data_IF_433398506914
#
_entry.id   IF_433398506914
#
_cell.length_a   1.000
_cell.length_b   1.000
_cell.length_c   1.000
_cell.angle_alpha   90.00
_cell.angle_beta   90.00
_cell.angle_gamma   90.00
#
_symmetry.space_group_name_H-M   'P 1'
#
loop_
_entity.id
_entity.type
_entity.pdbx_description
1 polymer ?
#
# COMPACT_ATOMS: atom_id res chain seq x y z
N UNK A 1 7.10 -15.03 -8.01
CA UNK A 1 8.80 -14.71 -8.34
C UNK A 1 8.65 -13.27 -7.13
N UNK A 2 9.77 -13.95 -6.40
CA UNK A 2 10.35 -12.57 -5.61
C UNK A 2 10.93 -11.58 -6.67
N UNK A 3 10.99 -10.14 -6.89
CA UNK A 3 12.05 -9.23 -7.07
C UNK A 3 12.76 -9.18 -6.41
N UNK A 4 13.07 -9.33 -4.75
CA UNK A 4 14.20 -8.84 -3.94
C UNK A 4 15.10 -10.09 -3.72
N UNK A 5 14.69 -11.32 -3.70
CA UNK A 5 14.94 -12.73 -4.02
C UNK A 5 16.07 -12.86 -5.07
N UNK A 6 15.78 -11.77 -6.10
CA UNK A 6 16.97 -12.05 -7.30
C UNK A 6 18.16 -10.99 -7.31
N UNK A 7 17.79 -10.03 -6.62
CA UNK A 7 18.87 -8.41 -6.32
C UNK A 7 19.43 -8.51 -5.44
N UNK A 8 19.83 -9.28 -4.25
CA UNK A 8 20.94 -8.85 -3.50
C UNK A 8 21.33 -10.20 -3.00
N UNK A 9 22.94 -10.71 -3.03
CA UNK A 9 23.55 -11.91 -2.49
C UNK A 9 22.94 -11.36 -0.58
N UNK A 10 23.25 -12.92 -0.17
CA UNK A 10 22.73 -12.75 1.45
C UNK A 10 24.00 -11.91 1.95
N UNK A 11 23.35 -11.06 3.19
CA UNK A 11 24.48 -10.21 3.58
C UNK A 11 24.49 -11.28 5.06
N UNK A 12 25.59 -11.75 5.34
CA UNK A 12 26.19 -12.14 6.45
C UNK A 12 26.04 -11.81 7.79
N UNK A 13 25.39 -12.25 7.96
CA UNK A 13 24.83 -11.79 9.62
C UNK A 13 23.36 -11.71 10.56
N UNK A 14 22.57 -11.63 8.95
CA UNK A 14 21.10 -11.17 9.08
C UNK A 14 20.52 -12.37 8.95
N UNK A 15 18.91 -12.99 9.09
CA UNK A 15 18.07 -13.53 9.22
C UNK A 15 17.88 -13.97 7.80
N UNK A 16 17.93 -15.29 7.14
CA UNK A 16 17.97 -15.26 5.71
C UNK A 16 16.65 -15.34 5.35
N UNK A 17 15.22 -15.80 6.00
CA UNK A 17 14.56 -16.13 6.42
C UNK A 17 13.48 -15.34 7.14
N UNK A 18 12.34 -14.97 7.09
CA UNK A 18 11.14 -14.34 7.99
C UNK A 18 10.61 -15.81 8.35
N UNK A 19 10.34 -16.09 9.62
CA UNK A 19 9.40 -16.79 10.20
C UNK A 19 8.14 -16.50 10.08
N UNK A 20 7.63 -17.24 9.28
CA UNK A 20 6.27 -17.56 9.39
C UNK A 20 5.11 -18.66 9.76
N UNK A 21 6.19 -19.34 10.65
CA UNK A 21 5.43 -20.85 11.18
C UNK A 21 4.30 -20.03 11.98
N UNK A 22 3.37 -21.21 11.61
CA UNK A 22 2.19 -20.74 13.54
C UNK A 22 1.03 -20.01 12.47
N UNK A 23 1.36 -18.34 11.70
CA UNK A 23 0.65 -17.74 11.53
C UNK A 23 -0.46 -17.93 10.19
N UNK A 24 -1.61 -17.70 10.44
CA UNK A 24 -2.87 -17.30 9.73
C UNK A 24 -3.23 -16.19 9.29
N UNK A 25 -3.24 -16.68 8.33
CA UNK A 25 -3.87 -15.30 7.09
C UNK A 25 -5.38 -15.22 7.03
N UNK A 26 -6.14 -16.28 7.58
CA UNK A 26 -7.65 -16.20 6.86
C UNK A 26 -8.26 -15.25 7.50
N UNK A 27 -7.66 -14.72 8.74
CA UNK A 27 -8.54 -13.31 9.81
C UNK A 27 -8.30 -12.30 9.19
N UNK A 28 -7.48 -12.08 8.29
CA UNK A 28 -6.86 -10.56 7.79
C UNK A 28 -7.61 -10.05 6.98
N UNK A 29 -8.69 -10.88 6.18
CA UNK A 29 -10.09 -10.39 5.33
C UNK A 29 -10.99 -9.93 5.80
N UNK A 30 -11.76 -8.40 5.85
CA UNK A 30 -12.55 -7.90 6.38
C UNK A 30 -13.99 -8.04 5.37
N UNK A 31 -14.52 -9.03 5.96
CA UNK A 31 -16.14 -9.37 5.07
C UNK A 31 -17.04 -8.47 4.48
N UNK A 32 -16.71 -6.93 5.01
CA UNK A 32 -17.27 -5.84 4.04
C UNK A 32 -16.57 -5.78 2.61
N UNK A 33 -15.53 -6.31 2.20
CA UNK A 33 -15.10 -5.92 1.24
C UNK A 33 -15.50 -7.00 0.04
N UNK A 34 -16.03 -8.17 -0.22
CA UNK A 34 -16.96 -8.95 -0.71
C UNK A 34 -18.16 -8.10 -1.53
N UNK A 35 -18.59 -7.14 -0.65
CA UNK A 35 -19.72 -6.20 -0.64
C UNK A 35 -19.13 -5.25 -1.88
N UNK A 36 -18.22 -4.32 -1.57
CA UNK A 36 -17.67 -3.70 -2.43
C UNK A 36 -17.05 -4.15 -3.85
N UNK A 37 -16.51 -5.66 -3.89
CA UNK A 37 -16.86 -6.12 -5.63
C UNK A 37 -17.73 -6.16 -6.36
N UNK A 38 -18.88 -6.67 -5.65
CA UNK A 38 -20.34 -6.88 -6.38
C UNK A 38 -20.75 -5.28 -6.65
N UNK A 39 -20.36 -4.75 -6.20
CA UNK A 39 -21.35 -3.06 -6.41
C UNK A 39 -20.09 -2.39 -7.55
N UNK A 40 -18.64 -2.72 -7.87
CA UNK A 40 -18.12 -2.15 -8.41
C UNK A 40 -18.34 -2.83 -9.90
N UNK A 41 -18.98 -4.19 -9.56
CA UNK A 41 -19.26 -5.27 -11.00
C UNK A 41 -20.33 -4.15 -11.79
N UNK A 42 -21.35 -4.20 -11.25
CA UNK A 42 -22.48 -3.24 -11.28
C UNK A 42 -22.21 -1.86 -12.36
N UNK A 43 -21.56 -1.53 -11.65
CA UNK A 43 -20.85 -0.19 -12.41
C UNK A 43 -20.01 -0.07 -13.45
N UNK A 44 -20.05 -1.87 -14.00
CA UNK A 44 -18.82 -1.89 -15.18
C UNK A 44 -19.76 -1.58 -16.54
N UNK A 45 -20.49 -1.47 -16.50
CA UNK A 45 -21.50 -0.73 -18.15
C UNK A 45 -21.26 0.94 -18.30
N UNK A 46 -21.16 1.11 -17.01
CA UNK A 46 -20.88 2.82 -17.21
C UNK A 46 -19.17 3.04 -18.00
N UNK A 47 -18.35 2.10 -17.03
CA UNK A 47 -17.00 2.59 -17.41
C UNK A 47 -16.62 2.08 -18.30
N UNK A 48 -15.15 2.99 -19.08
CA UNK A 48 -14.42 3.26 -20.19
C UNK A 48 -13.21 2.98 -20.03
N UNK A 49 -12.83 3.02 -18.85
CA UNK A 49 -11.02 2.29 -18.53
C UNK A 49 -10.63 2.24 -17.07
N UNK A 50 -10.14 1.73 -16.64
CA UNK A 50 -9.61 1.38 -15.39
C UNK A 50 -8.32 1.96 -14.81
N UNK A 51 -8.70 2.64 -13.66
CA UNK A 51 -7.05 2.98 -12.97
C UNK A 51 -6.90 1.99 -11.98
N UNK A 52 -6.00 1.24 -12.27
CA UNK A 52 -5.54 0.27 -11.05
C UNK A 52 -4.49 1.37 -10.22
N UNK A 53 -4.20 1.39 -8.88
CA UNK A 53 -3.75 2.48 -8.07
C UNK A 53 -2.98 0.83 -7.17
N UNK A 54 -1.75 0.72 -7.53
CA UNK A 54 -0.85 0.23 -6.57
C UNK A 54 0.15 0.94 -5.40
N UNK A 55 0.93 0.64 -4.48
CA UNK A 55 1.91 1.11 -3.87
C UNK A 55 3.10 0.90 -4.43
N UNK A 56 3.56 1.49 -4.59
CA UNK A 56 4.97 1.50 -5.79
C UNK A 56 6.19 0.20 -4.75
N UNK A 57 6.04 0.36 -3.70
CA UNK A 57 6.95 -0.92 -2.69
C UNK A 57 6.55 -2.05 -2.82
N UNK A 58 5.28 -2.34 -3.08
CA UNK A 58 4.42 -3.49 -3.57
C UNK A 58 4.14 -3.99 -4.58
N UNK A 59 4.64 -3.94 -6.26
CA UNK A 59 3.97 -3.57 -7.21
C UNK A 59 3.26 -4.90 -7.86
N UNK A 60 3.88 -6.05 -6.93
CA UNK A 60 3.15 -7.44 -7.73
C UNK A 60 1.92 -7.64 -6.51
N UNK A 61 2.37 -7.51 -4.97
CA UNK A 61 1.88 -8.30 -3.97
C UNK A 61 0.77 -7.53 -3.50
N UNK A 62 0.43 -6.19 -4.39
CA UNK A 62 -0.76 -5.34 -4.29
C UNK A 62 -1.76 -5.69 -5.32
N UNK A 63 -1.61 -6.95 -6.03
CA UNK A 63 -2.70 -7.54 -6.72
C UNK A 63 -3.48 -7.91 -6.24
N UNK A 64 -4.79 -7.56 -6.57
CA UNK A 64 -5.99 -8.77 -6.22
C UNK A 64 -6.34 -9.34 -7.78
N UNK A 65 -6.44 -10.73 -7.98
CA UNK A 65 -6.41 -11.59 -8.93
C UNK A 65 -8.37 -11.38 -9.31
N UNK A 66 -8.94 -11.65 -8.20
CA UNK A 66 -10.51 -11.21 -8.33
C UNK A 66 -11.08 -9.79 -8.94
N UNK A 67 -10.18 -8.82 -8.91
CA UNK A 67 -10.41 -7.59 -9.86
C UNK A 67 -10.31 -7.97 -11.16
N UNK A 68 -9.35 -8.61 -11.44
CA UNK A 68 -9.12 -9.15 -12.58
C UNK A 68 -9.52 -9.87 -13.70
N UNK A 69 -10.17 -11.21 -12.62
CA UNK A 69 -11.53 -11.60 -13.69
C UNK A 69 -13.19 -10.78 -13.52
N UNK A 70 -13.00 -10.02 -12.93
CA UNK A 70 -13.70 -9.17 -12.39
C UNK A 70 -13.99 -7.95 -14.08
N UNK A 71 -12.94 -8.09 -13.98
CA UNK A 71 -12.73 -6.53 -15.00
C UNK A 71 -12.49 -6.35 -16.24
N UNK A 72 -12.33 -7.34 -16.44
CA UNK A 72 -11.68 -8.35 -17.72
C UNK A 72 -11.21 -7.34 -18.71
N UNK A 73 -12.27 -6.87 -20.01
CA UNK A 73 -11.84 -6.51 -20.96
C UNK A 73 -11.64 -5.02 -21.51
N UNK A 74 -11.77 -4.76 -20.33
CA UNK A 74 -11.40 -2.64 -20.15
C UNK A 74 -10.23 -2.40 -19.96
N UNK A 75 -9.80 -0.66 -21.15
CA UNK A 75 -8.47 -0.68 -21.07
C UNK A 75 -8.00 -0.69 -19.80
N UNK A 76 -6.84 -0.25 -19.91
CA UNK A 76 -6.21 -0.95 -18.29
C UNK A 76 -5.26 0.40 -17.98
N UNK A 77 -5.29 1.18 -16.93
CA UNK A 77 -3.49 1.85 -16.27
C UNK A 77 -3.70 1.30 -15.25
N UNK A 78 -2.36 0.98 -14.99
CA UNK A 78 -1.81 0.62 -13.46
C UNK A 78 -0.67 1.85 -13.41
N UNK A 79 -0.75 2.38 -12.09
CA UNK A 79 -0.67 3.53 -11.32
C UNK A 79 0.41 2.70 -10.34
N UNK A 80 1.62 2.52 -10.03
CA UNK A 80 2.72 2.99 -9.12
C UNK A 80 2.69 3.82 -8.06
N UNK A 81 1.79 4.33 -7.20
CA UNK A 81 1.92 5.33 -6.58
C UNK A 81 2.18 5.69 -5.50
N UNK A 82 2.99 6.60 -4.81
CA UNK A 82 3.95 6.59 -3.87
C UNK A 82 5.30 6.26 -4.42
N UNK A 83 5.96 7.02 -5.51
CA UNK A 83 7.37 6.70 -5.60
C UNK A 83 8.33 6.71 -4.75
N UNK A 84 8.05 7.93 -4.24
CA UNK A 84 8.90 8.71 -3.90
C UNK A 84 8.86 7.66 -2.09
N UNK A 85 8.43 6.87 -2.03
CA UNK A 85 8.65 5.97 -1.04
C UNK A 85 9.52 4.58 -1.16
N UNK A 86 9.57 3.86 -2.83
CA UNK A 86 10.35 3.27 -3.32
C UNK A 86 11.19 3.27 -3.87
N UNK A 87 12.21 2.41 -3.21
CA UNK A 87 13.53 1.87 -4.09
C UNK A 87 13.78 1.51 -5.81
N UNK A 88 13.47 2.69 -6.79
CA UNK A 88 13.29 2.38 -7.84
C UNK A 88 14.63 1.84 -8.87
N UNK A 89 16.01 1.49 -7.82
CA UNK A 89 17.07 1.09 -8.79
C UNK A 89 17.29 0.42 -9.51
N UNK A 90 15.84 -0.27 -9.65
CA UNK A 90 15.73 -1.93 -10.33
C UNK A 90 14.73 -1.56 -11.05
N UNK A 91 13.91 -0.01 -11.36
CA UNK A 91 12.87 -0.09 -12.56
C UNK A 91 13.03 -0.50 -13.46
N UNK A 92 13.31 -0.67 -14.45
CA UNK A 92 13.73 -1.59 -15.59
C UNK A 92 12.77 -3.02 -15.54
N UNK A 93 13.51 -3.75 -14.30
CA UNK A 93 12.90 -5.32 -14.44
C UNK A 93 11.57 -5.28 -13.16
N UNK A 94 11.25 -4.55 -12.30
CA UNK A 94 9.77 -4.15 -12.02
C UNK A 94 9.07 -4.07 -13.26
N UNK A 95 9.52 -3.23 -14.03
CA UNK A 95 8.24 -3.06 -15.40
C UNK A 95 8.10 -4.50 -16.58
N UNK A 96 9.45 -5.10 -16.82
CA UNK A 96 9.62 -6.64 -17.11
C UNK A 96 8.81 -7.27 -16.52
N UNK A 97 8.82 -7.41 -15.05
CA UNK A 97 7.86 -8.62 -14.18
C UNK A 97 6.46 -8.00 -14.28
N UNK A 98 5.86 -6.95 -14.48
CA UNK A 98 4.55 -6.53 -14.67
C UNK A 98 3.91 -6.54 -15.92
N UNK A 99 5.09 -6.41 -17.63
CA UNK A 99 4.74 -7.03 -18.39
C UNK A 99 4.46 -8.19 -18.52
N UNK A 100 5.31 -9.31 -18.32
CA UNK A 100 5.22 -11.16 -18.15
C UNK A 100 4.00 -11.29 -17.78
N UNK A 101 3.28 -10.31 -16.34
CA UNK A 101 1.94 -10.45 -16.05
C UNK A 101 0.57 -9.58 -16.91
N UNK A 102 1.03 -9.32 -18.54
CA UNK A 102 -0.10 -8.96 -18.34
C UNK A 102 -0.30 -6.99 -18.57
N UNK A 103 0.78 -6.38 -17.60
CA UNK A 103 0.34 -4.65 -17.69
C UNK A 103 1.43 -4.23 -18.05
N UNK A 104 0.86 -4.13 -19.45
CA UNK A 104 1.70 -2.90 -20.68
C UNK A 104 1.84 -1.22 -20.22
N UNK A 105 0.54 -1.13 -19.29
CA UNK A 105 0.68 0.50 -19.23
C UNK A 105 0.70 0.41 -17.93
N UNK A 106 1.45 1.21 -17.30
CA UNK A 106 2.33 1.82 -16.39
C UNK A 106 2.88 2.55 -15.66
N UNK A 107 2.34 3.59 -14.71
CA UNK A 107 2.98 4.93 -14.48
C UNK A 107 3.10 4.80 -12.99
N UNK A 108 4.27 4.85 -12.67
CA UNK A 108 5.10 5.83 -11.59
C UNK A 108 4.61 7.15 -11.42
N UNK A 109 3.95 7.15 -10.17
CA UNK A 109 3.27 8.34 -9.93
C UNK A 109 3.30 8.83 -8.18
N UNK A 110 3.69 10.23 -7.64
CA UNK A 110 3.77 11.18 -6.88
C UNK A 110 2.34 12.03 -6.18
N UNK A 111 1.46 11.54 -5.42
CA UNK A 111 0.80 12.71 -5.43
C UNK A 111 0.76 13.49 -3.98
N UNK A 112 1.91 13.61 -3.70
CA UNK A 112 2.41 14.92 -2.83
C UNK A 112 3.13 15.49 -3.12
N UNK A 113 3.96 15.26 -4.34
CA UNK A 113 4.36 16.30 -5.39
C UNK A 113 3.93 16.67 -7.02
N UNK A 114 2.70 16.04 -7.06
CA UNK A 114 1.79 15.95 -8.16
C UNK A 114 3.03 15.53 -9.50
N UNK A 115 3.83 14.44 -9.10
CA UNK A 115 5.10 13.85 -10.33
C UNK A 115 4.44 13.15 -11.09
N UNK A 116 4.15 12.87 -12.28
CA UNK A 116 3.69 12.12 -13.20
C UNK A 116 2.37 12.16 -13.09
N UNK A 117 0.77 13.10 -12.38
CA UNK A 117 -0.26 13.15 -12.41
C UNK A 117 -0.42 13.56 -13.70
N UNK A 118 0.02 14.71 -14.40
CA UNK A 118 -0.09 15.41 -15.60
C UNK A 118 -0.28 14.28 -16.73
N UNK A 119 0.34 13.09 -16.42
CA UNK A 119 0.65 12.22 -17.84
C UNK A 119 -0.60 11.19 -17.56
N UNK A 120 -1.54 11.01 -16.81
CA UNK A 120 -2.70 9.62 -16.58
C UNK A 120 -3.67 9.88 -17.09
N UNK A 121 -4.15 11.36 -17.66
CA UNK A 121 -4.81 12.17 -18.54
C UNK A 121 -4.77 11.70 -19.74
N UNK A 122 -3.87 12.06 -20.35
CA UNK A 122 -3.27 11.94 -21.97
C UNK A 122 -3.54 10.49 -22.25
N UNK A 123 -2.58 9.37 -21.12
CA UNK A 123 -2.32 7.82 -21.13
C UNK A 123 -3.81 7.08 -21.43
N UNK A 124 -4.81 7.52 -20.08
CA UNK A 124 -6.11 7.30 -20.65
C UNK A 124 -6.81 7.51 -21.46
N UNK A 125 -6.84 8.69 -22.41
CA UNK A 125 -7.58 9.29 -23.36
C UNK A 125 -6.84 8.41 -24.34
N UNK A 126 -6.06 8.09 -24.71
CA UNK A 126 -5.25 7.13 -25.83
C UNK A 126 -5.96 5.87 -25.84
N UNK A 127 -5.63 4.98 -24.30
CA UNK A 127 -6.27 3.28 -24.23
C UNK A 127 -7.37 3.67 -24.31
N UNK A 128 -8.62 4.75 -24.33
CA UNK A 128 -9.78 4.82 -24.47
C UNK A 128 -10.65 5.14 -25.68
N UNK A 129 -9.45 5.42 -26.31
CA UNK A 129 -9.48 5.88 -28.33
C UNK A 129 -9.47 4.56 -28.85
N UNK A 130 -8.34 3.72 -28.13
CA UNK A 130 -7.84 2.64 -29.02
C UNK A 130 -9.09 1.44 -28.59
N UNK A 131 -9.56 1.65 -28.06
CA UNK A 131 -10.89 0.35 -27.59
C UNK A 131 -12.05 0.55 -28.12
N UNK A 132 -12.78 -0.50 -28.56
CA UNK A 132 -14.41 -0.85 -28.50
C UNK A 132 -14.99 -0.46 -26.72
N UNK A 133 -15.74 1.06 -27.25
CA UNK A 133 -16.21 1.86 -26.03
C UNK A 133 -17.56 0.85 -25.49
N UNK A 134 -18.08 -0.34 -26.13
CA UNK A 134 -18.84 -1.46 -25.47
C UNK A 134 -20.05 -0.12 -25.75
N UNK A 135 -21.02 -0.07 -26.70
CA UNK A 135 -22.34 0.98 -27.00
C UNK A 135 -22.19 2.30 -26.05
N UNK A 136 -20.94 2.65 -25.71
CA UNK A 136 -20.73 4.13 -25.36
C UNK A 136 -20.41 5.06 -26.52
N UNK A 137 -20.12 4.97 -27.86
CA UNK A 137 -19.01 5.56 -28.67
C UNK A 137 -19.78 7.43 -28.85
N UNK A 138 -21.36 7.32 -28.79
CA UNK A 138 -22.21 8.76 -28.54
C UNK A 138 -21.64 9.12 -27.45
N UNK A 139 -21.29 8.43 -26.39
CA UNK A 139 -20.95 9.55 -24.99
C UNK A 139 -19.74 10.18 -24.96
N UNK A 140 -19.57 11.87 -25.45
CA UNK A 140 -18.74 12.70 -24.94
C UNK A 140 -18.02 12.82 -23.52
N UNK A 141 -18.51 12.51 -22.41
CA UNK A 141 -18.16 12.08 -21.48
C UNK A 141 -17.14 10.70 -21.79
N UNK A 142 -16.00 10.48 -20.63
CA UNK A 142 -15.48 9.33 -20.51
C UNK A 142 -15.30 8.79 -18.42
N UNK A 143 -15.93 8.07 -18.53
CA UNK A 143 -15.96 7.21 -17.35
C UNK A 143 -14.72 6.53 -16.70
N UNK A 144 -14.45 6.65 -15.91
CA UNK A 144 -12.83 5.88 -15.13
C UNK A 144 -13.24 5.13 -13.96
N UNK A 145 -12.99 4.01 -13.76
CA UNK A 145 -12.87 3.25 -12.34
C UNK A 145 -11.76 3.22 -11.59
N UNK A 146 -11.58 4.11 -10.06
CA UNK A 146 -10.29 3.83 -9.95
C UNK A 146 -10.24 2.61 -8.73
N UNK A 147 -9.74 1.74 -8.83
CA UNK A 147 -9.87 0.24 -7.87
C UNK A 147 -7.92 0.54 -7.34
N UNK A 148 -7.79 -1.37 -6.52
CA UNK A 148 -6.86 -1.61 -5.25
C UNK A 148 -7.10 -1.52 -4.44
N UNK A 149 -6.01 -2.11 -3.81
CA UNK A 149 -6.22 -2.46 -2.44
C UNK A 149 -6.18 -1.10 -1.22
N UNK A 150 -6.54 -1.19 0.17
CA UNK A 150 -6.89 0.13 0.48
C UNK A 150 -5.01 0.98 0.57
N UNK A 151 -5.24 2.23 1.04
CA UNK A 151 -4.07 2.66 1.60
C UNK A 151 -3.23 3.01 0.50
N UNK A 152 -3.22 2.35 -0.97
CA UNK A 152 -2.22 2.91 -1.81
C UNK A 152 -2.84 4.46 -2.37
N UNK A 153 -3.65 5.06 -1.95
CA UNK A 153 -3.68 6.43 -2.67
C UNK A 153 -4.61 6.26 -3.53
N UNK A 154 -5.51 5.76 -3.37
CA UNK A 154 -6.67 6.27 -4.41
C UNK A 154 -7.36 7.35 -4.78
N UNK A 155 -7.92 7.46 -3.72
CA UNK A 155 -8.89 9.37 -2.80
C UNK A 155 -7.33 10.25 -3.17
N UNK A 156 -6.00 9.87 -2.85
CA UNK A 156 -4.77 10.98 -3.04
C UNK A 156 -5.00 11.56 -4.53
N UNK A 157 -4.80 10.33 -5.42
CA UNK A 157 -4.83 10.14 -7.29
C UNK A 157 -5.98 11.36 -7.06
N UNK A 158 -7.37 10.74 -7.04
CA UNK A 158 -8.43 11.73 -7.50
C UNK A 158 -8.74 13.16 -7.22
N UNK A 159 -7.77 13.17 -6.14
CA UNK A 159 -7.92 14.92 -5.04
C UNK A 159 -6.60 15.34 -6.04
N UNK A 160 -5.36 14.44 -6.66
CA UNK A 160 -3.89 15.34 -6.84
C UNK A 160 -4.71 15.55 -9.06
N UNK A 161 -5.67 14.94 -9.24
CA UNK A 161 -5.71 15.09 -10.75
C UNK A 161 -6.96 16.90 -10.91
N UNK A 162 -7.91 16.43 -9.97
CA UNK A 162 -8.42 17.82 -9.82
C UNK A 162 -8.26 18.60 -9.65
N UNK A 163 -6.88 18.89 -8.64
CA UNK A 163 -5.74 20.02 -8.58
C UNK A 163 -5.45 20.33 -9.48
N UNK A 164 -4.57 19.04 -10.23
CA UNK A 164 -3.93 19.74 -11.31
C UNK A 164 -4.46 19.95 -12.94
N UNK A 165 -5.94 19.33 -13.10
CA UNK A 165 -6.22 19.51 -13.97
C UNK A 165 -7.63 20.77 -13.88
N UNK A 166 -8.44 20.68 -13.00
CA UNK A 166 -9.19 21.45 -12.94
C UNK A 166 -8.75 22.76 -12.18
N UNK A 167 -7.74 22.43 -10.69
CA UNK A 167 -7.56 23.40 -9.66
C UNK A 167 -8.46 23.77 -9.01
N UNK A 168 -9.58 22.60 -8.56
CA UNK A 168 -10.53 21.92 -7.64
C UNK A 168 -9.47 22.07 -6.57
N UNK A 169 -10.50 22.10 -5.24
CA UNK A 169 -10.16 21.22 -3.81
C UNK A 169 -10.65 19.45 -4.09
N UNK A 170 -10.32 19.04 -2.99
CA UNK A 170 -10.84 18.09 -2.01
C UNK A 170 -12.22 17.66 -2.50
N UNK A 171 -12.28 16.21 -3.72
CA UNK A 171 -13.74 16.04 -3.17
C UNK A 171 -13.74 14.20 -3.40
N UNK A 172 -12.10 13.73 -1.97
CA UNK A 172 -12.78 12.40 -2.17
C UNK A 172 -12.24 12.36 -0.88
N UNK A 173 -12.22 11.80 0.85
CA UNK A 173 -11.75 11.75 1.72
C UNK A 173 -10.42 10.44 1.57
N UNK A 174 -9.53 11.60 2.04
CA UNK A 174 -8.10 10.99 2.56
C UNK A 174 -7.99 10.47 4.11
N UNK A 175 -7.50 9.26 4.30
CA UNK A 175 -6.93 8.90 5.81
C UNK A 175 -6.42 7.72 5.61
N UNK A 176 -5.38 7.62 6.88
CA UNK A 176 -4.65 6.64 6.99
C UNK A 176 -4.98 4.81 7.14
N UNK A 177 -6.29 4.58 8.00
CA UNK A 177 -6.84 3.72 8.02
C UNK A 177 -7.58 3.23 6.87
N UNK A 178 -7.42 1.60 6.67
CA UNK A 178 -7.88 0.66 5.93
C UNK A 178 -9.68 0.88 5.57
N UNK A 179 -10.22 1.16 4.60
CA UNK A 179 -11.55 0.89 4.34
C UNK A 179 -12.59 2.94 5.22
N UNK A 180 -12.43 3.70 4.31
CA UNK A 180 -12.11 4.83 4.62
C UNK A 180 -13.45 5.18 3.80
N UNK A 181 -12.84 4.46 2.42
CA UNK A 181 -14.10 4.60 1.44
C UNK A 181 -15.12 3.20 1.47
N UNK A 182 -16.16 3.79 2.37
CA UNK A 182 -17.20 2.60 2.21
C UNK A 182 -18.04 2.51 0.52
N UNK A 183 -18.06 3.16 0.07
CA UNK A 183 -18.87 3.07 -1.13
C UNK A 183 -19.09 3.28 -2.37
N UNK A 184 -19.16 2.89 -3.53
CA UNK A 184 -18.54 3.27 -5.39
C UNK A 184 -20.03 3.85 -5.49
N UNK A 185 -19.80 5.39 -4.99
CA UNK A 185 -21.02 5.93 -5.12
C UNK A 185 -20.65 7.23 -5.70
N UNK A 186 -19.75 8.27 -5.79
CA UNK A 186 -19.57 9.41 -6.58
C UNK A 186 -18.99 10.00 -7.65
N UNK A 187 -19.68 9.77 -8.96
CA UNK A 187 -18.71 10.57 -10.19
C UNK A 187 -17.77 11.70 -9.92
N UNK A 188 -16.77 11.85 -10.05
CA UNK A 188 -16.13 13.08 -9.33
C UNK A 188 -15.28 13.24 -11.19
N UNK A 189 -15.62 14.97 -10.87
CA UNK A 189 -14.87 15.06 -12.37
C UNK A 189 -13.53 15.51 -12.05
N UNK A 190 -13.19 15.21 -12.93
CA UNK A 190 -11.37 15.57 -12.83
C UNK A 190 -10.49 16.10 -14.07
N UNK A 191 -11.26 16.18 -15.38
CA UNK A 191 -10.97 16.89 -16.17
C UNK A 191 -12.18 17.27 -17.23
N UNK A 192 -12.27 18.72 -17.85
CA UNK A 192 -13.21 19.17 -18.86
C UNK A 192 -12.64 18.93 -20.19
N UNK A 193 -11.55 18.83 -20.71
CA UNK A 193 -10.89 18.72 -22.02
C UNK A 193 -10.02 17.47 -22.17
N UNK A 194 -10.50 16.08 -22.48
CA UNK A 194 -11.84 15.58 -22.73
C UNK A 194 -12.31 15.47 -21.32
N UNK A 195 -13.60 15.53 -21.02
CA UNK A 195 -15.09 15.34 -20.12
C UNK A 195 -14.58 14.50 -19.71
N UNK A 196 -14.38 14.17 -18.47
CA UNK A 196 -13.60 12.99 -17.67
C UNK A 196 -14.11 12.76 -16.30
N UNK A 197 -14.81 11.71 -15.70
CA UNK A 197 -15.11 11.65 -14.55
C UNK A 197 -14.38 10.68 -13.84
N UNK A 198 -14.24 10.29 -12.24
CA UNK A 198 -13.52 9.40 -11.77
C UNK A 198 -14.93 8.54 -10.93
N UNK A 199 -14.61 7.59 -10.90
CA UNK A 199 -15.97 6.46 -9.83
C UNK A 199 -14.50 6.26 -8.70
N UNK A 200 -14.53 6.79 -7.69
CA UNK A 200 -14.28 6.35 -6.39
C UNK A 200 -14.73 5.25 -6.32
N UNK A 201 -13.63 4.20 -5.45
CA UNK A 201 -14.00 2.74 -5.15
C UNK A 201 -13.07 2.35 -3.91
N UNK A 202 -14.31 1.63 -3.05
CA UNK A 202 -13.77 1.10 -1.40
C UNK A 202 -12.28 0.34 -2.41
N UNK A 203 -11.34 0.59 -0.90
CA UNK A 203 -10.27 -0.56 -1.64
C UNK A 203 -10.44 -2.07 -1.02
N UNK A 204 -10.02 -3.11 -2.35
CA UNK A 204 -10.70 -4.29 -1.80
C UNK A 204 -9.44 -5.50 -1.91
N UNK A 205 -9.03 -6.22 -0.74
CA UNK A 205 -7.90 -6.87 -0.81
C UNK A 205 -8.81 -8.34 -1.49
N UNK A 206 -7.99 -8.96 -1.55
CA UNK A 206 -8.38 -10.60 -2.46
C UNK A 206 -8.57 -11.83 -0.51
N UNK A 207 -9.88 -11.86 -0.64
CA UNK A 207 -10.30 -12.82 -0.02
C UNK A 207 -9.29 -13.99 0.96
N UNK A 208 -8.69 -14.22 -0.51
CA UNK A 208 -7.41 -15.52 -0.19
C UNK A 208 -6.15 -14.54 -0.10
N UNK A 209 -5.42 -14.15 0.66
CA UNK A 209 -4.12 -13.84 0.45
C UNK A 209 -3.20 -15.10 0.22
N UNK A 210 -2.29 -15.27 -0.72
CA UNK A 210 -1.54 -16.22 -1.31
C UNK A 210 -0.63 -16.95 -0.40
N UNK A 211 -0.09 -16.12 0.41
CA UNK A 211 1.20 -16.57 1.63
C UNK A 211 0.92 -15.27 2.80
N UNK A 212 1.48 -15.52 3.90
CA UNK A 212 1.69 -14.73 4.88
C UNK A 212 2.69 -13.74 4.41
N UNK A 213 3.55 -14.20 3.98
CA UNK A 213 4.51 -13.20 3.32
C UNK A 213 3.65 -11.83 2.76
N UNK A 214 3.16 -12.04 2.24
CA UNK A 214 2.24 -11.52 1.26
C UNK A 214 0.99 -10.23 1.92
N UNK A 215 0.43 -10.89 2.69
CA UNK A 215 -0.03 -10.54 4.09
C UNK A 215 0.74 -9.67 5.04
N UNK A 216 2.12 -9.58 5.63
CA UNK A 216 3.03 -9.32 5.97
C UNK A 216 2.86 -8.08 4.87
N UNK A 217 3.49 -7.22 4.00
CA UNK A 217 3.88 -6.67 2.71
C UNK A 217 3.08 -5.87 2.77
N UNK A 218 1.28 -6.07 2.72
CA UNK A 218 0.40 -5.67 2.77
C UNK A 218 0.16 -4.67 3.72
N UNK A 219 0.57 -5.38 5.28
CA UNK A 219 0.10 -4.78 6.56
C UNK A 219 1.22 -3.76 6.85
N UNK A 220 2.95 -3.82 6.27
CA UNK A 220 2.88 -2.82 6.21
C UNK A 220 2.91 -1.59 5.35
N UNK A 221 2.37 -1.52 4.06
CA UNK A 221 1.76 -0.84 3.45
C UNK A 221 0.61 -0.29 3.94
N UNK A 222 0.11 -1.09 4.53
CA UNK A 222 -1.16 -0.29 5.66
C UNK A 222 -2.32 -0.92 4.98
N UNK A 223 -2.41 -1.46 4.49
CA UNK A 223 -3.63 -2.09 3.41
C UNK A 223 -4.18 -3.29 4.26
N UNK A 224 -3.81 -3.83 5.59
CA UNK A 224 -4.43 -4.48 6.51
C UNK A 224 -4.66 -4.20 7.92
N UNK A 225 -5.28 -3.98 8.25
CA UNK A 225 -5.40 -3.22 10.36
C UNK A 225 -4.22 -3.96 10.87
N UNK A 226 -3.13 -3.29 11.28
CA UNK A 226 -2.55 -3.48 12.11
C UNK A 226 -2.58 -4.87 13.78
N UNK A 227 -3.86 -4.08 14.08
CA UNK A 227 -4.37 -5.05 15.00
C UNK A 227 -4.69 -6.59 14.86
N UNK A 228 -4.92 -6.88 13.40
CA UNK A 228 -5.42 -7.94 12.82
C UNK A 228 -4.18 -9.09 12.78
N UNK A 229 -3.19 -8.29 12.33
CA UNK A 229 -1.53 -9.01 12.26
C UNK A 229 -1.01 -9.33 13.48
N UNK A 230 -1.18 -8.06 14.16
CA UNK A 230 -0.41 -7.64 15.67
C UNK A 230 0.79 -6.70 15.24
N UNK A 231 1.32 -5.63 15.84
CA UNK A 231 1.75 -4.53 15.74
C UNK A 231 3.44 -5.39 15.70
N UNK A 232 3.77 -5.83 16.40
CA UNK A 232 4.76 -6.60 17.25
C UNK A 232 5.43 -7.36 15.67
N UNK A 233 4.68 -8.12 15.33
CA UNK A 233 4.36 -9.32 14.03
C UNK A 233 5.39 -8.30 13.35
N UNK A 234 4.53 -6.96 12.67
CA UNK A 234 4.71 -6.46 11.61
C UNK A 234 5.91 -5.57 11.67
N UNK A 235 6.11 -5.10 13.00
CA UNK A 235 7.25 -4.67 13.19
C UNK A 235 8.74 -5.24 13.14
N UNK A 236 8.45 -6.72 13.46
CA UNK A 236 9.46 -7.24 13.07
C UNK A 236 9.60 -8.12 11.89
N UNK A 237 8.90 -8.01 11.01
CA UNK A 237 8.91 -7.98 9.54
C UNK A 237 9.70 -6.65 8.98
N UNK A 238 8.86 -5.66 9.03
CA UNK A 238 9.89 -4.45 9.26
C UNK A 238 11.43 -4.17 9.25
N UNK A 239 11.43 -4.70 10.64
CA UNK A 239 13.11 -4.94 11.24
C UNK A 239 13.94 -5.92 10.25
N UNK A 240 13.53 -6.71 9.96
CA UNK A 240 13.76 -7.92 8.93
C UNK A 240 14.34 -7.33 7.68
N UNK A 241 13.22 -6.83 7.07
CA UNK A 241 13.60 -6.10 5.54
C UNK A 241 13.93 -4.92 5.37
N UNK A 242 14.40 -4.15 6.60
CA UNK A 242 15.49 -3.10 6.39
C UNK A 242 17.01 -3.80 6.77
N UNK A 243 17.12 -4.73 7.57
CA UNK A 243 17.86 -5.32 7.43
C UNK A 243 18.82 -5.70 6.42
N UNK A 244 17.74 -7.08 5.89
CA UNK A 244 18.17 -7.44 4.49
C UNK A 244 18.47 -6.43 3.20
N UNK A 245 17.72 -5.53 3.20
CA UNK A 245 18.11 -4.52 2.24
C UNK A 245 18.92 -2.97 2.77
N UNK A 246 19.97 -3.63 3.78
CA UNK A 246 20.72 -2.69 4.59
C UNK A 246 20.50 -1.21 4.90
N UNK A 247 19.24 -1.23 4.95
CA UNK A 247 18.78 0.61 5.51
C UNK A 247 18.52 0.62 7.17
N UNK A 248 19.66 0.95 7.41
CA UNK A 248 20.24 1.19 8.90
C UNK A 248 19.74 2.59 9.79
N UNK A 249 18.90 3.39 8.24
CA UNK A 249 18.40 4.76 9.57
C UNK A 249 17.69 4.31 10.38
N UNK A 250 17.21 3.18 10.99
CA UNK A 250 16.44 3.02 12.24
C UNK A 250 17.50 3.17 13.17
N UNK A 251 18.90 3.02 13.22
CA UNK A 251 19.75 3.22 14.15
C UNK A 251 19.88 4.68 14.72
N UNK A 252 20.33 5.11 14.30
CA UNK A 252 20.50 6.82 14.03
C UNK A 252 19.56 7.61 14.48
N UNK A 253 18.27 7.10 14.09
CA UNK A 253 16.98 7.74 14.31
C UNK A 253 16.70 7.54 16.01
N UNK A 254 16.75 6.47 16.25
CA UNK A 254 16.26 6.20 17.53
C UNK A 254 17.71 5.83 18.75
N UNK A 255 18.80 6.13 18.21
CA UNK A 255 19.94 6.33 19.35
C UNK A 255 20.52 4.83 19.44
N UNK A 256 20.33 3.84 18.52
CA UNK A 256 20.60 2.50 18.65
C UNK A 256 22.32 2.11 18.67
N UNK A 257 23.03 1.42 19.22
CA UNK A 257 24.65 1.22 19.39
C UNK A 257 25.09 0.56 17.93
N UNK A 258 24.16 0.10 17.11
CA UNK A 258 24.09 -0.49 16.17
C UNK A 258 23.07 -1.25 15.00
N UNK A 259 22.71 -1.48 14.33
CA UNK A 259 22.12 -2.98 13.35
C UNK A 259 21.71 -4.05 14.45
N UNK A 260 20.49 -4.27 15.17
CA UNK A 260 20.14 -5.13 15.12
C UNK A 260 18.94 -6.32 14.75
N UNK A 261 18.89 -7.85 14.99
CA UNK A 261 17.61 -8.27 14.48
C UNK A 261 17.04 -9.07 15.58
N UNK A 262 17.24 -8.42 16.69
CA UNK A 262 16.57 -8.70 17.78
C UNK A 262 15.47 -7.80 17.74
N UNK A 263 13.92 -7.76 17.53
CA UNK A 263 12.89 -7.10 17.44
C UNK A 263 13.16 -6.43 19.19
N UNK A 264 12.73 -7.04 19.95
CA UNK A 264 12.67 -6.55 21.40
C UNK A 264 13.30 -5.82 21.70
N UNK A 265 14.79 -6.02 21.27
CA UNK A 265 15.82 -5.08 21.98
C UNK A 265 15.43 -3.32 20.96
N UNK A 266 15.34 -3.90 19.48
CA UNK A 266 14.79 -2.77 19.16
C UNK A 266 14.13 -1.71 19.28
N UNK A 267 12.87 -2.38 19.42
CA UNK A 267 11.39 -1.61 20.23
C UNK A 267 11.59 -1.54 21.73
N UNK A 268 12.34 -1.80 22.39
CA UNK A 268 13.25 -1.28 23.82
C UNK A 268 13.87 -0.12 23.77
N UNK A 269 14.41 -0.04 22.68
CA UNK A 269 15.02 1.26 22.61
C UNK A 269 14.01 2.21 22.13
N UNK A 270 13.42 1.94 21.59
CA UNK A 270 12.17 2.97 20.74
C UNK A 270 11.51 3.21 21.70
N UNK A 271 11.01 2.29 22.51
CA UNK A 271 10.24 2.70 23.75
C UNK A 271 10.81 3.52 24.80
N UNK A 272 12.12 3.54 25.26
CA UNK A 272 12.75 4.66 25.73
C UNK A 272 13.17 5.62 25.34
N UNK A 273 13.96 5.94 24.08
CA UNK A 273 13.71 6.96 23.21
C UNK A 273 12.76 7.79 23.14
N UNK A 274 11.42 7.44 22.97
CA UNK A 274 10.58 8.27 22.99
C UNK A 274 9.35 8.20 24.21
N UNK A 275 9.93 7.71 25.22
CA UNK A 275 9.23 8.10 26.62
C UNK A 275 8.09 7.09 26.96
N UNK A 276 7.67 5.87 25.76
CA UNK A 276 6.87 5.28 26.05
C UNK A 276 6.55 4.37 26.53
N UNK A 277 6.19 4.29 27.73
CA UNK A 277 6.07 3.25 29.01
C UNK A 277 5.17 3.04 29.65
N UNK A 278 4.86 2.04 30.22
CA UNK A 278 3.26 1.55 30.35
C UNK A 278 3.65 1.38 32.21
N UNK A 279 2.77 1.43 33.15
CA UNK A 279 3.18 1.15 34.49
C UNK A 279 2.47 -0.16 35.09
N UNK A 280 3.42 -0.88 35.30
CA UNK A 280 3.35 -2.29 35.56
C UNK A 280 3.12 -2.60 37.17
N UNK A 281 2.21 -3.18 37.45
CA UNK A 281 2.47 -3.42 39.38
C UNK A 281 3.05 -5.22 38.92
N UNK A 282 4.21 -4.58 39.84
CA UNK A 282 4.44 -6.42 40.05
C UNK A 282 4.83 -6.37 41.32
N UNK A 283 4.45 -7.87 41.67
CA UNK A 283 4.51 -8.61 43.19
C UNK A 283 6.15 -8.72 43.36
N UNK A 284 5.88 -8.17 44.57
CA UNK A 284 7.61 -8.58 45.52
C UNK A 284 7.11 -9.18 47.06
N UNK A 285 8.35 -10.11 47.14
CA UNK A 285 8.00 -10.50 48.46
C UNK A 285 7.26 -9.46 49.59
N UNK A 286 6.97 -7.89 49.40
CA UNK A 286 6.71 -7.59 50.50
C UNK A 286 5.63 -6.33 50.01
N UNK A 287 5.00 -6.76 48.87
CA UNK A 287 3.87 -6.18 48.57
C UNK A 287 3.72 -5.63 46.83
N UNK A 288 3.23 -4.95 46.50
CA UNK A 288 2.87 -4.31 45.00
C UNK A 288 3.70 -3.33 44.92
N UNK A 289 4.49 -3.63 43.98
CA UNK A 289 5.39 -1.95 43.67
C UNK A 289 4.61 -1.94 42.44
N UNK A 290 5.20 -0.50 41.91
CA UNK A 290 4.43 0.35 40.45
C UNK A 290 5.96 0.00 39.54
N UNK A 291 6.41 -0.31 38.73
CA UNK A 291 7.48 -0.14 37.95
C UNK A 291 6.89 0.61 36.89
N UNK A 292 7.77 1.36 36.04
CA UNK A 292 7.64 1.67 34.61
C UNK A 292 8.41 0.82 33.57
N UNK A 293 8.09 0.12 32.68
CA UNK A 293 8.13 -0.76 31.78
C UNK A 293 8.09 0.18 30.29
N UNK A 294 8.60 -0.50 29.43
CA UNK A 294 8.59 -0.32 27.76
C UNK A 294 7.28 -0.59 27.25
N UNK A 295 6.66 0.17 26.49
CA UNK A 295 5.30 -0.08 26.06
C UNK A 295 5.73 -0.68 24.57
N UNK A 296 5.60 -2.26 24.49
CA UNK A 296 6.56 -2.49 23.22
C UNK A 296 5.65 -2.42 22.02
N UNK A 297 3.92 -2.47 22.16
CA UNK A 297 3.13 -2.06 21.39
C UNK A 297 2.86 -0.49 21.00
N UNK A 298 3.27 0.53 21.46
CA UNK A 298 3.12 1.79 21.18
C UNK A 298 4.58 1.90 20.56
N UNK A 299 5.93 1.25 21.02
CA UNK A 299 6.97 1.44 19.87
C UNK A 299 6.76 0.61 18.73
N UNK A 300 6.20 -0.58 18.30
CA UNK A 300 5.86 -0.98 17.18
C UNK A 300 4.99 -0.34 16.27
N UNK A 301 3.89 0.33 16.77
CA UNK A 301 3.39 1.31 15.91
C UNK A 301 3.68 2.18 15.41
N UNK A 302 4.70 2.78 16.67
CA UNK A 302 5.49 4.16 15.91
C UNK A 302 6.66 3.87 14.88
N UNK A 303 7.17 2.91 15.09
CA UNK A 303 8.41 2.24 14.15
C UNK A 303 7.60 1.85 12.86
N UNK A 304 6.21 1.26 12.47
CA UNK A 304 5.74 1.19 11.78
C UNK A 304 5.13 2.63 11.06
N UNK A 305 4.72 3.61 11.66
CA UNK A 305 4.28 4.65 11.60
C UNK A 305 5.12 5.86 10.09
N UNK A 306 7.00 5.91 11.23
CA UNK A 306 7.83 5.89 10.82
C UNK A 306 8.00 5.30 9.08
N UNK A 307 8.20 4.30 9.01
CA UNK A 307 8.36 3.87 7.92
C UNK A 307 7.41 3.85 6.95
N UNK A 308 6.48 4.25 7.61
CA UNK A 308 4.80 4.45 6.24
C UNK A 308 4.93 6.21 5.69
N UNK A 309 5.73 6.63 6.75
CA UNK A 309 6.47 8.31 6.47
C UNK A 309 7.82 8.33 5.42
N UNK A 310 7.74 7.15 5.17
CA UNK A 310 9.45 7.03 4.43
C UNK A 310 10.19 7.65 5.34
N UNK A 311 10.43 7.57 6.23
CA UNK A 311 11.59 8.45 6.99
C UNK A 311 12.77 7.17 7.75
N UNK A 312 12.40 5.84 7.48
CA UNK A 312 13.33 5.11 7.44
C UNK A 312 14.04 4.17 5.87
N UNK A 313 14.31 5.57 5.11
CA UNK A 313 14.55 5.07 4.02
C UNK A 313 13.36 4.42 2.59
N UNK A 314 14.10 4.54 1.52
CA UNK A 314 13.29 3.85 0.82
C UNK A 314 13.86 2.46 0.18
N UNK A 315 12.64 1.51 0.06
CA UNK A 315 12.15 0.34 0.07
C UNK A 315 11.84 -0.41 -0.88
N UNK A 316 11.97 -2.10 -1.57
CA UNK A 316 11.14 -2.32 -2.08
C UNK A 316 10.97 -4.12 -1.56
N UNK A 317 9.59 -3.88 -1.21
CA UNK A 317 9.26 -5.25 -0.33
C UNK A 317 8.75 -6.54 -1.41
N UNK A 318 9.04 -6.08 -2.90
CA UNK A 318 8.73 -7.15 -3.71
C UNK A 318 9.79 -7.96 -4.30
#
# INVERSE_FOLDING_TARGET
MRLTSLLRAPVRGWRERFDCAGRDVAHWFPGHMAKGLKDMQKRLRVVDCLLEVHDARIPLSGRNPLLQEALGIRPHLLLLNKMDLADLTHKPRILECLEQQGFTNVLFTDCLKDENIRKIIPHVTELISNSPRYQRNENVESCIMVIGVPNVGKSSVINSLRRVHLRKGKASLVGGAPGITRAVLTKIQVSERPIMFLLDTPGVLSPQIGCVETGLKLALCGAIRDHLVGEEVIADYLLYTLNQQQQFSYVERYGLDGPSDNVESVLKSIALSLGKTRRIKMLTGTGNVTVKAPNYNAAASEFIYTFRKGLLGKVMLD
#
